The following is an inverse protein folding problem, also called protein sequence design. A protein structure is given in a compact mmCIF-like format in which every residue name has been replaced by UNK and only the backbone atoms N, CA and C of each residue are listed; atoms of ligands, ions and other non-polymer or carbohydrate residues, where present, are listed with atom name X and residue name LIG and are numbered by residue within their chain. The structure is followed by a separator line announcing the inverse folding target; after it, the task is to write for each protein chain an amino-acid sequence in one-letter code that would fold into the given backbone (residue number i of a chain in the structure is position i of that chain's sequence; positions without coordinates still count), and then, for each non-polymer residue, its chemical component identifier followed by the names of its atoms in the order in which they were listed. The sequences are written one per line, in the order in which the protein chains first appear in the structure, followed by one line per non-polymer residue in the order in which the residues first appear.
data_IF_393973362524
#
_entry.id   IF_393973362524
#
_cell.length_a   1.000
_cell.length_b   1.000
_cell.length_c   1.000
_cell.angle_alpha   90.00
_cell.angle_beta   90.00
_cell.angle_gamma   90.00
#
_symmetry.space_group_name_H-M   'P 1'
#
loop_
_entity.id
_entity.type
_entity.pdbx_description
1 polymer ?
#
# COMPACT_ATOMS: atom_id res chain seq x y z
N UNK A 1 -22.99 -1.82 59.80
CA UNK A 1 -22.32 -1.90 58.15
C UNK A 1 -22.78 -0.17 58.07
N UNK A 2 -21.43 0.81 57.63
CA UNK A 2 -21.26 2.35 56.79
C UNK A 2 -21.65 1.81 55.94
N UNK A 3 -22.68 2.95 55.48
CA UNK A 3 -23.08 3.17 53.84
C UNK A 3 -22.24 3.09 52.55
N UNK A 4 -20.99 3.54 53.01
CA UNK A 4 -19.82 3.55 52.01
C UNK A 4 -19.37 1.83 51.89
N UNK A 5 -19.89 1.72 52.88
CA UNK A 5 -18.69 -0.47 52.74
C UNK A 5 -19.93 -1.21 51.63
N UNK A 6 -21.29 -0.86 51.65
CA UNK A 6 -22.61 -1.19 50.96
C UNK A 6 -22.10 -1.29 49.68
N UNK A 7 -22.12 0.72 49.02
CA UNK A 7 -21.88 1.07 47.68
C UNK A 7 -20.42 0.35 47.41
N UNK A 8 -19.39 0.74 48.05
CA UNK A 8 -18.27 -0.14 47.71
C UNK A 8 -18.34 -1.81 47.37
N UNK A 9 -19.29 -2.33 47.90
CA UNK A 9 -19.09 -3.97 47.72
C UNK A 9 -20.05 -4.15 46.64
N UNK A 10 -21.30 -3.22 45.84
CA UNK A 10 -22.32 -3.36 45.15
C UNK A 10 -20.99 -2.95 43.49
N UNK A 11 -20.32 -1.90 43.73
CA UNK A 11 -19.44 -1.46 42.53
C UNK A 11 -19.16 -2.56 42.36
N UNK A 12 -18.19 -2.93 43.31
CA UNK A 12 -17.22 -4.21 42.97
C UNK A 12 -17.89 -5.33 42.13
N UNK A 13 -18.82 -5.94 42.54
CA UNK A 13 -20.17 -6.83 42.15
C UNK A 13 -20.34 -6.34 40.60
N UNK A 14 -20.53 -4.93 40.62
CA UNK A 14 -20.48 -5.17 39.04
C UNK A 14 -19.87 -4.63 37.99
N UNK A 15 -18.79 -4.61 38.52
CA UNK A 15 -17.09 -4.59 37.75
C UNK A 15 -17.01 -5.69 37.49
N UNK A 16 -17.29 -6.74 38.74
CA UNK A 16 -17.08 -8.11 38.09
C UNK A 16 -17.77 -8.66 37.33
N UNK A 17 -19.29 -9.05 37.48
CA UNK A 17 -19.99 -8.97 36.54
C UNK A 17 -19.91 -8.76 35.24
N UNK A 18 -19.48 -7.40 34.57
CA UNK A 18 -18.89 -6.91 33.81
C UNK A 18 -17.51 -7.29 33.20
N UNK A 19 -16.82 -8.05 33.82
CA UNK A 19 -15.39 -8.59 33.52
C UNK A 19 -16.13 -9.83 33.06
N UNK A 20 -16.90 -10.69 33.65
CA UNK A 20 -17.37 -11.76 33.29
C UNK A 20 -18.15 -11.93 32.43
N UNK A 21 -18.92 -11.03 31.92
CA UNK A 21 -19.73 -10.91 30.76
C UNK A 21 -18.76 -10.40 29.50
N UNK A 22 -17.82 -10.00 29.37
CA UNK A 22 -17.46 -9.41 28.31
C UNK A 22 -16.25 -10.71 27.94
N UNK A 23 -15.92 -11.53 29.14
CA UNK A 23 -15.06 -12.61 28.52
C UNK A 23 -16.11 -13.35 28.63
N UNK A 24 -17.18 -13.73 28.95
CA UNK A 24 -18.00 -14.79 27.98
C UNK A 24 -18.61 -14.50 26.70
N UNK A 25 -18.49 -13.23 26.17
CA UNK A 25 -18.90 -12.99 24.74
C UNK A 25 -17.53 -13.06 23.78
N UNK A 26 -16.40 -12.96 24.25
CA UNK A 26 -15.40 -13.13 23.42
C UNK A 26 -14.98 -14.60 23.71
N UNK A 27 -15.17 -15.48 24.46
CA UNK A 27 -15.49 -16.69 24.32
C UNK A 27 -16.32 -17.30 23.42
N UNK A 28 -17.72 -16.94 23.29
CA UNK A 28 -18.74 -17.40 22.28
C UNK A 28 -18.39 -16.49 21.25
N UNK A 29 -17.32 -15.43 20.50
CA UNK A 29 -17.21 -15.17 19.38
C UNK A 29 -15.78 -15.71 19.03
N UNK A 30 -15.27 -16.80 19.89
CA UNK A 30 -14.13 -17.18 19.74
C UNK A 30 -14.35 -18.31 18.95
N UNK A 31 -15.45 -19.40 19.96
CA UNK A 31 -16.04 -20.46 19.38
C UNK A 31 -16.62 -20.73 17.99
N UNK A 32 -17.13 -18.81 17.75
CA UNK A 32 -18.19 -18.75 16.39
C UNK A 32 -17.05 -18.82 15.47
N UNK A 33 -15.72 -18.21 15.94
CA UNK A 33 -14.50 -17.89 14.51
C UNK A 33 -13.70 -19.42 14.47
N UNK A 34 -14.04 -19.91 15.38
CA UNK A 34 -13.73 -21.72 14.57
C UNK A 34 -14.20 -22.38 14.24
N UNK A 35 -15.70 -22.45 13.98
CA UNK A 35 -16.46 -22.86 13.30
C UNK A 35 -16.56 -22.69 11.78
N UNK A 36 -16.49 -21.03 11.71
CA UNK A 36 -16.09 -20.24 10.60
C UNK A 36 -15.34 -20.77 9.62
N UNK A 37 -13.92 -21.31 10.27
CA UNK A 37 -12.92 -21.06 9.87
C UNK A 37 -12.73 -22.90 9.46
N UNK A 38 -13.53 -23.90 10.42
CA UNK A 38 -13.70 -25.12 10.31
C UNK A 38 -14.99 -25.83 9.36
N UNK A 39 -15.91 -24.43 8.71
CA UNK A 39 -17.17 -24.53 7.51
C UNK A 39 -15.88 -24.06 6.48
N UNK A 40 -15.16 -23.55 6.38
CA UNK A 40 -14.78 -22.78 4.90
C UNK A 40 -14.61 -21.22 4.66
N UNK A 41 -15.54 -20.87 5.76
CA UNK A 41 -15.39 -19.30 5.58
C UNK A 41 -14.43 -19.01 6.79
N UNK A 42 -13.02 -18.34 5.95
CA UNK A 42 -11.95 -18.05 6.15
C UNK A 42 -11.94 -16.52 6.70
N UNK A 43 -13.20 -15.58 5.58
CA UNK A 43 -12.87 -14.38 5.71
C UNK A 43 -13.98 -13.93 6.72
N UNK A 44 -14.88 -14.65 7.20
CA UNK A 44 -15.54 -14.67 8.62
C UNK A 44 -14.91 -15.19 9.68
N UNK A 45 -14.23 -15.78 9.62
CA UNK A 45 -12.93 -16.41 10.71
C UNK A 45 -12.10 -15.24 10.80
N UNK A 46 -11.64 -14.92 9.91
CA UNK A 46 -10.54 -13.56 9.92
C UNK A 46 -11.05 -12.64 10.82
N UNK A 47 -12.42 -12.38 10.16
CA UNK A 47 -13.10 -10.45 11.14
C UNK A 47 -12.97 -10.82 12.47
N UNK A 48 -13.35 -11.94 12.89
CA UNK A 48 -13.89 -11.99 14.50
C UNK A 48 -12.44 -12.56 14.90
N UNK A 49 -11.20 -13.00 14.76
CA UNK A 49 -10.31 -13.20 15.04
C UNK A 49 -9.42 -12.12 15.54
N UNK A 50 -9.80 -11.11 14.35
CA UNK A 50 -8.84 -9.74 14.73
C UNK A 50 -9.38 -9.33 15.65
N UNK A 51 -10.73 -9.09 14.98
CA UNK A 51 -11.59 -8.08 16.79
C UNK A 51 -11.41 -9.23 17.80
N UNK A 52 -11.18 -10.05 18.50
CA UNK A 52 -10.14 -10.78 19.82
C UNK A 52 -9.50 -9.90 20.18
N UNK A 53 -8.33 -9.52 19.30
CA UNK A 53 -7.30 -9.36 19.46
C UNK A 53 -6.02 -10.52 20.46
N UNK A 54 -6.12 -10.04 21.59
CA UNK A 54 -5.03 -10.73 22.72
C UNK A 54 -6.00 -11.53 23.37
N UNK A 55 -6.92 -12.07 22.57
CA UNK A 55 -8.08 -13.39 23.22
C UNK A 55 -7.38 -14.88 22.71
N UNK A 56 -7.12 -15.56 23.85
CA UNK A 56 -6.44 -17.04 23.45
C UNK A 56 -4.95 -16.71 22.81
N UNK A 57 -5.33 -17.65 21.43
CA UNK A 57 -4.20 -17.56 20.22
C UNK A 57 -5.23 -17.29 19.20
N UNK A 58 -6.28 -16.20 19.49
CA UNK A 58 -6.56 -15.84 18.45
C UNK A 58 -5.88 -14.93 17.33
N UNK A 59 -4.81 -14.55 17.77
CA UNK A 59 -3.51 -13.76 16.86
C UNK A 59 -2.76 -14.65 16.15
N UNK A 60 -2.44 -15.98 16.29
CA UNK A 60 -1.79 -16.48 15.80
C UNK A 60 -2.83 -17.42 14.75
N UNK A 61 -4.05 -18.01 15.08
CA UNK A 61 -5.24 -17.93 14.21
C UNK A 61 -4.89 -17.29 13.11
N UNK A 62 -5.14 -16.11 13.23
CA UNK A 62 -5.64 -14.93 11.94
C UNK A 62 -4.05 -15.15 11.13
N UNK A 63 -3.25 -14.83 11.64
CA UNK A 63 -2.02 -14.97 11.24
C UNK A 63 -1.69 -16.79 9.96
N UNK A 64 -2.33 -17.82 10.84
CA UNK A 64 -1.99 -18.79 9.77
C UNK A 64 -3.06 -18.78 9.07
N UNK A 65 -4.11 -18.17 8.88
CA UNK A 65 -5.50 -17.92 7.82
C UNK A 65 -4.79 -16.89 6.70
N UNK A 66 -4.15 -15.94 7.39
CA UNK A 66 -3.45 -14.88 6.23
C UNK A 66 -2.25 -15.98 5.45
N UNK A 67 -1.83 -16.53 6.49
CA UNK A 67 -0.74 -17.84 5.67
C UNK A 67 -1.28 -18.32 4.45
N UNK A 68 -2.58 -18.90 4.86
CA UNK A 68 -2.99 -19.81 3.94
C UNK A 68 -3.58 -18.78 2.73
N UNK A 69 -4.36 -17.53 2.94
CA UNK A 69 -4.63 -16.97 2.17
C UNK A 69 -4.48 -15.58 1.97
N UNK A 70 -3.33 -15.29 1.28
CA UNK A 70 -2.70 -13.73 1.97
C UNK A 70 -3.69 -12.80 1.33
N UNK A 71 -5.11 -12.56 0.93
CA UNK A 71 -5.89 -11.48 0.60
C UNK A 71 -6.53 -11.39 1.30
N UNK A 72 -7.02 -12.28 2.56
CA UNK A 72 -8.11 -12.09 3.44
C UNK A 72 -7.81 -10.32 4.19
N UNK A 73 -6.98 -10.27 4.18
CA UNK A 73 -6.79 -8.47 5.25
C UNK A 73 -7.23 -7.22 4.82
N UNK A 74 -7.31 -7.99 3.23
CA UNK A 74 -7.65 -6.70 2.41
C UNK A 74 -8.94 -6.71 1.49
N UNK A 75 -9.92 -8.15 1.25
CA UNK A 75 -11.15 -8.06 1.20
C UNK A 75 -12.06 -7.04 1.51
N UNK A 76 -12.05 -6.82 2.84
CA UNK A 76 -12.69 -5.47 2.95
C UNK A 76 -12.55 -3.67 2.27
N UNK A 77 -11.61 -3.83 2.13
CA UNK A 77 -10.99 -2.79 1.81
C UNK A 77 -11.86 -2.18 0.58
N UNK A 78 -12.24 -0.80 0.92
CA UNK A 78 -12.81 0.31 -0.15
C UNK A 78 -11.72 1.65 -0.82
N UNK A 79 -12.30 2.16 -2.12
CA UNK A 79 -11.41 3.13 -2.10
C UNK A 79 -10.82 4.06 -1.22
N UNK A 80 -10.28 4.67 -1.07
CA UNK A 80 -9.95 5.85 -0.06
C UNK A 80 -8.99 5.14 1.03
N UNK A 81 -9.83 4.04 1.42
CA UNK A 81 -9.14 3.25 2.69
C UNK A 81 -7.53 3.53 2.70
N UNK A 82 -6.71 3.32 3.79
CA UNK A 82 -4.91 3.40 3.51
C UNK A 82 -4.85 1.76 4.49
N UNK A 83 -4.42 0.60 3.92
CA UNK A 83 -3.73 -0.25 4.31
C UNK A 83 -2.48 -1.16 4.07
N UNK A 84 -2.28 -1.98 4.96
CA UNK A 84 -0.48 -1.79 5.67
C UNK A 84 -0.69 -3.37 4.56
N UNK A 85 0.66 -3.13 3.94
CA UNK A 85 0.65 -4.53 2.86
C UNK A 85 2.46 -4.12 2.40
N UNK A 86 3.28 -5.26 2.42
CA UNK A 86 4.26 -5.24 2.30
C UNK A 86 5.40 -4.67 3.47
N UNK A 87 6.80 -4.40 3.48
CA UNK A 87 7.50 -3.95 4.64
C UNK A 87 9.07 -3.56 4.02
N UNK A 88 9.66 -2.20 3.92
CA UNK A 88 10.25 -1.80 3.37
C UNK A 88 11.25 -0.84 4.37
N UNK A 89 12.65 -0.39 4.40
CA UNK A 89 13.46 0.47 5.43
C UNK A 89 12.53 2.04 4.67
N UNK A 90 12.59 2.96 5.78
CA UNK A 90 11.55 3.26 5.94
C UNK A 90 12.14 4.48 6.98
N UNK A 91 12.90 4.07 7.95
CA UNK A 91 13.28 5.34 9.03
C UNK A 91 14.82 5.31 8.89
N UNK A 92 15.63 4.11 8.34
CA UNK A 92 17.38 4.91 7.89
C UNK A 92 18.15 4.05 9.00
N UNK A 93 16.89 3.07 9.96
CA UNK A 93 17.86 1.94 11.05
C UNK A 93 17.65 0.49 10.76
N UNK A 94 18.75 0.06 9.91
CA UNK A 94 18.54 -0.78 9.06
C UNK A 94 18.71 -2.20 10.45
N UNK A 95 19.16 -1.69 11.97
CA UNK A 95 19.20 -2.67 12.73
C UNK A 95 17.34 -3.07 13.62
N UNK A 96 16.81 -2.52 13.08
CA UNK A 96 15.61 -2.68 13.57
C UNK A 96 14.39 -3.89 12.67
N UNK A 97 15.12 -3.63 11.21
CA UNK A 97 13.98 -4.20 9.97
C UNK A 97 13.38 -3.58 9.47
N UNK A 98 12.72 -4.02 8.35
CA UNK A 98 11.74 -2.80 7.85
C UNK A 98 10.53 -2.51 8.04
N UNK A 99 10.63 -1.53 8.01
CA UNK A 99 8.48 -1.43 8.34
C UNK A 99 7.40 -1.41 7.62
N UNK A 100 6.28 -1.54 7.69
CA UNK A 100 4.95 -1.66 7.60
C UNK A 100 4.92 -0.48 6.68
N UNK A 101 4.47 -0.71 5.34
CA UNK A 101 4.18 -0.06 3.92
C UNK A 101 3.17 -0.11 4.29
N UNK A 102 2.54 1.25 4.31
CA UNK A 102 1.37 2.04 3.86
C UNK A 102 0.68 2.37 2.49
N UNK A 103 -0.44 2.10 1.99
CA UNK A 103 -0.85 2.21 1.00
C UNK A 103 -2.26 2.50 0.77
N UNK A 104 -2.30 3.47 -0.44
CA UNK A 104 -4.02 4.49 -0.73
C UNK A 104 -4.20 3.12 -1.41
N UNK A 105 -5.92 2.70 -1.14
CA UNK A 105 -6.83 2.14 -2.36
C UNK A 105 -6.89 3.52 -3.00
N UNK A 106 -6.32 3.25 -4.24
CA UNK A 106 -6.52 4.01 -5.48
C UNK A 106 -8.38 3.33 -6.45
N UNK A 107 -8.56 2.45 -6.17
CA UNK A 107 -9.54 1.74 -7.20
C UNK A 107 -9.84 0.63 -6.51
N UNK A 108 -11.16 0.24 -6.28
CA UNK A 108 -11.15 -1.46 -6.30
C UNK A 108 -11.90 -1.41 -7.74
N UNK A 109 -11.28 -2.72 -8.46
CA UNK A 109 -11.95 -2.85 -9.41
C UNK A 109 -12.31 -4.67 -9.24
N UNK A 110 -13.85 -5.16 -9.20
CA UNK A 110 -13.87 -6.51 -9.02
C UNK A 110 -13.42 -6.72 -7.61
N UNK A 111 -12.43 -7.99 -7.76
CA UNK A 111 -11.57 -8.60 -6.90
C UNK A 111 -9.93 -8.06 -7.13
N UNK A 112 -10.09 -6.64 -7.13
CA UNK A 112 -8.43 -6.05 -7.12
C UNK A 112 -8.71 -4.56 -6.34
N UNK A 113 -7.77 -4.84 -6.09
CA UNK A 113 -7.21 -3.03 -5.66
C UNK A 113 -6.12 -2.77 -6.42
N UNK A 114 -6.36 -1.61 -6.29
CA UNK A 114 -5.02 -0.53 -7.06
C UNK A 114 -4.35 -0.01 -5.78
N UNK A 115 -3.52 0.14 -5.32
CA UNK A 115 -2.63 0.30 -4.47
C UNK A 115 -1.43 1.43 -4.92
N UNK A 116 -1.48 2.74 -4.28
CA UNK A 116 -0.63 3.59 -4.06
C UNK A 116 0.45 3.85 -3.07
N UNK A 117 1.44 3.41 -3.09
CA UNK A 117 2.43 3.72 -1.68
C UNK A 117 1.64 5.34 -1.13
N UNK A 118 1.50 5.28 -0.03
CA UNK A 118 1.03 6.61 0.46
C UNK A 118 2.13 7.23 0.79
N UNK A 119 3.86 7.37 1.28
CA UNK A 119 5.06 7.78 1.35
C UNK A 119 5.61 7.86 0.09
N UNK A 120 6.39 8.35 -0.38
CA UNK A 120 7.99 8.26 -0.89
C UNK A 120 8.93 7.34 0.03
N UNK A 121 8.79 6.12 -1.28
CA UNK A 121 9.58 5.23 -0.18
C UNK A 121 11.06 5.31 -0.33
N UNK A 122 11.77 5.89 -1.30
CA UNK A 122 13.23 6.64 -1.47
C UNK A 122 13.41 7.18 -2.70
N UNK A 123 14.29 8.02 -2.92
CA UNK A 123 15.06 9.14 -3.72
C UNK A 123 15.59 8.56 -4.48
N UNK A 124 15.36 8.47 -6.03
CA UNK A 124 15.58 7.83 -6.94
C UNK A 124 15.46 8.54 -8.69
N UNK A 125 16.62 8.36 -9.61
CA UNK A 125 16.69 8.94 -10.44
C UNK A 125 15.60 8.14 -11.42
N UNK A 126 14.88 8.37 -12.68
CA UNK A 126 14.31 7.86 -13.52
C UNK A 126 14.98 6.96 -14.11
N UNK A 127 16.08 7.60 -14.67
CA UNK A 127 17.46 6.52 -15.60
C UNK A 127 18.72 7.80 -14.98
N UNK A 128 19.76 6.55 -14.60
CA UNK A 128 20.95 7.34 -14.48
C UNK A 128 22.02 8.01 -15.47
N UNK A 129 21.62 7.90 -16.53
CA UNK A 129 22.36 8.58 -17.38
C UNK A 129 21.92 10.09 -17.80
N UNK A 130 22.58 10.58 -18.18
CA UNK A 130 21.82 12.28 -17.94
C UNK A 130 21.51 12.38 -19.55
N UNK A 131 20.53 13.43 -20.30
CA UNK A 131 20.15 13.80 -21.58
C UNK A 131 19.99 12.13 -22.85
N UNK A 132 19.96 10.88 -22.03
CA UNK A 132 19.92 10.30 -22.70
C UNK A 132 18.25 9.87 -22.83
N UNK A 133 17.55 9.35 -23.94
CA UNK A 133 16.27 9.04 -24.47
C UNK A 133 15.99 7.47 -23.58
N UNK A 134 15.41 7.64 -23.23
CA UNK A 134 15.16 6.20 -22.36
C UNK A 134 13.31 6.30 -22.41
N UNK A 135 12.75 5.24 -22.26
CA UNK A 135 11.53 4.71 -21.85
C UNK A 135 11.31 4.05 -20.77
N UNK A 136 10.03 4.21 -20.02
CA UNK A 136 9.34 3.36 -18.57
C UNK A 136 10.36 1.82 -19.35
N UNK A 137 9.98 1.22 -20.51
CA UNK A 137 10.41 -0.21 -20.36
C UNK A 137 12.17 -0.52 -19.95
N UNK A 138 12.88 0.71 -20.46
CA UNK A 138 14.16 0.47 -19.80
C UNK A 138 15.12 1.29 -19.24
N UNK A 139 13.72 2.02 -18.07
CA UNK A 139 14.35 2.69 -17.25
C UNK A 139 14.44 1.82 -15.60
N UNK A 140 16.04 2.40 -15.33
CA UNK A 140 16.17 2.15 -14.20
C UNK A 140 15.23 1.65 -12.79
N UNK A 141 14.26 3.03 -12.71
CA UNK A 141 13.41 3.38 -11.80
C UNK A 141 12.35 2.15 -12.34
N UNK A 142 11.85 1.62 -13.09
CA UNK A 142 11.19 0.12 -13.46
C UNK A 142 11.88 -0.97 -12.99
N UNK A 143 13.32 -1.38 -13.84
CA UNK A 143 13.80 -1.91 -13.45
C UNK A 143 14.30 -2.47 -11.83
N UNK A 144 14.48 -1.56 -10.74
CA UNK A 144 14.02 -1.19 -9.27
C UNK A 144 12.80 -1.53 -8.59
N UNK A 145 11.56 -0.94 -8.65
CA UNK A 145 10.55 -1.58 -8.97
C UNK A 145 10.26 -3.02 -9.07
N UNK A 146 10.61 -3.42 -10.16
CA UNK A 146 10.50 -4.79 -10.20
C UNK A 146 11.09 -5.68 -9.66
N UNK A 147 12.47 -5.56 -9.66
CA UNK A 147 13.29 -6.51 -8.98
C UNK A 147 13.85 -6.15 -7.85
N UNK A 148 14.95 -5.11 -7.06
CA UNK A 148 15.06 -5.00 -5.62
C UNK A 148 14.53 -4.85 -5.04
N UNK A 149 13.03 -3.64 -5.55
CA UNK A 149 12.31 -3.41 -4.46
C UNK A 149 11.19 -4.08 -3.69
N UNK A 150 10.70 -4.99 -4.89
CA UNK A 150 9.79 -5.97 -5.05
C UNK A 150 10.33 -6.88 -4.13
N UNK A 151 11.47 -7.28 -4.31
CA UNK A 151 11.94 -8.81 -3.48
C UNK A 151 12.22 -8.80 -2.47
N UNK A 152 12.66 -7.34 -1.65
CA UNK A 152 12.86 -6.78 -0.64
C UNK A 152 11.61 -6.52 -0.09
N UNK A 153 10.25 -5.92 -0.25
CA UNK A 153 9.34 -5.48 0.07
C UNK A 153 7.96 -6.41 0.75
N UNK A 154 8.21 -8.10 -0.08
CA UNK A 154 7.26 -8.65 -0.36
C UNK A 154 7.50 -9.88 -0.01
N UNK A 155 7.09 -10.90 0.84
CA UNK A 155 6.63 -12.27 1.17
C UNK A 155 6.40 -12.35 0.59
N UNK A 156 7.51 -14.30 -0.03
CA UNK A 156 6.53 -15.15 -0.94
C UNK A 156 5.32 -15.34 -0.89
N UNK A 157 4.19 -15.17 0.02
CA UNK A 157 2.55 -15.80 -0.04
C UNK A 157 2.05 -14.00 -0.52
N UNK A 158 2.70 -13.27 -0.30
CA UNK A 158 2.44 -11.43 -0.91
C UNK A 158 2.60 -11.60 -2.59
N UNK A 159 3.88 -11.63 -2.35
CA UNK A 159 3.96 -11.72 -4.40
C UNK A 159 2.94 -12.81 -4.82
N UNK A 160 2.55 -13.75 -4.06
CA UNK A 160 1.34 -14.40 -4.76
C UNK A 160 0.32 -13.83 -5.46
N UNK A 161 -0.30 -12.75 -4.74
CA UNK A 161 -1.26 -12.34 -4.70
C UNK A 161 -1.02 -10.70 -5.63
N UNK A 162 0.10 -10.64 -6.15
CA UNK A 162 0.43 -9.07 -6.63
C UNK A 162 0.35 -9.92 -8.29
N UNK A 163 -0.66 -9.70 -8.96
CA UNK A 163 -0.54 -10.14 -10.55
C UNK A 163 0.48 -8.80 -11.44
N UNK A 164 0.70 -9.76 -12.11
CA UNK A 164 1.54 -8.74 -13.89
C UNK A 164 0.57 -8.26 -14.45
N UNK A 165 0.73 -7.09 -14.65
CA UNK A 165 -0.33 -6.47 -15.35
C UNK A 165 0.25 -5.76 -16.77
N UNK A 166 -0.54 -5.68 -17.75
CA UNK A 166 -0.22 -5.12 -19.23
C UNK A 166 -0.15 -3.65 -18.78
N UNK A 167 1.11 -2.95 -19.14
CA UNK A 167 1.17 -1.55 -19.03
C UNK A 167 1.34 -0.57 -20.22
N UNK A 168 0.24 -0.52 -21.19
CA UNK A 168 0.88 -0.13 -22.80
C UNK A 168 1.38 1.34 -22.90
N UNK A 169 2.09 2.02 -21.70
CA UNK A 169 3.09 3.05 -21.77
C UNK A 169 2.69 3.92 -23.26
N UNK A 170 1.39 4.79 -23.10
CA UNK A 170 1.22 5.44 -24.24
C UNK A 170 2.46 6.95 -24.27
N UNK A 171 1.71 7.29 -25.36
CA UNK A 171 2.94 8.00 -25.93
C UNK A 171 2.50 9.78 -25.22
N UNK A 172 3.32 10.82 -25.06
CA UNK A 172 2.69 11.93 -24.38
C UNK A 172 1.95 12.77 -25.02
N UNK A 173 0.95 13.12 -24.40
CA UNK A 173 -0.57 13.56 -24.87
C UNK A 173 -0.25 14.69 -25.83
N UNK A 174 0.72 15.99 -25.42
CA UNK A 174 0.80 16.81 -25.85
C UNK A 174 1.78 17.02 -27.27
N UNK A 175 3.55 16.14 -26.71
CA UNK A 175 4.20 16.07 -27.91
C UNK A 175 4.42 15.22 -28.80
N UNK A 176 3.61 14.47 -28.55
CA UNK A 176 3.65 12.81 -28.81
C UNK A 176 5.29 12.19 -28.66
N UNK A 177 5.79 12.63 -27.29
CA UNK A 177 7.26 11.80 -27.16
C UNK A 177 7.03 10.37 -27.22
N UNK A 178 8.09 9.22 -27.94
CA UNK A 178 7.42 8.28 -27.12
C UNK A 178 7.11 7.29 -25.81
N UNK A 179 6.13 6.81 -25.80
CA UNK A 179 6.30 6.03 -24.19
C UNK A 179 6.73 5.26 -23.72
N UNK A 180 7.02 4.17 -25.55
CA UNK A 180 7.99 3.02 -25.41
C UNK A 180 6.88 1.82 -25.71
N UNK A 181 7.70 0.28 -25.78
CA UNK A 181 6.91 -0.57 -25.84
C UNK A 181 6.01 -0.86 -24.83
N UNK A 182 5.14 -1.54 -24.50
CA UNK A 182 4.35 -2.04 -23.48
C UNK A 182 4.62 -3.05 -22.52
N UNK A 183 4.40 -3.04 -21.49
CA UNK A 183 5.63 -3.77 -20.19
C UNK A 183 4.31 -4.86 -19.77
N UNK A 184 4.82 -6.08 -18.96
CA UNK A 184 4.51 -6.05 -18.22
C UNK A 184 5.11 -6.30 -16.59
N UNK A 185 4.24 -5.70 -15.93
CA UNK A 185 4.80 -4.90 -14.19
C UNK A 185 3.72 -5.67 -13.13
N UNK A 186 4.83 -5.60 -12.05
CA UNK A 186 4.12 -6.02 -11.02
C UNK A 186 4.15 -4.97 -10.27
N UNK A 187 4.89 -4.00 -10.05
CA UNK A 187 4.79 -2.91 -9.75
C UNK A 187 5.89 -1.81 -10.63
N UNK A 188 4.51 -0.43 -10.60
CA UNK A 188 4.86 0.28 -11.49
C UNK A 188 4.53 1.91 -10.91
N UNK A 189 5.29 2.87 -11.50
CA UNK A 189 4.60 4.29 -11.52
C UNK A 189 3.59 4.56 -12.31
N UNK A 190 2.06 5.44 -11.37
CA UNK A 190 1.54 6.43 -12.64
C UNK A 190 1.50 6.89 -13.47
N UNK A 191 0.62 6.56 -14.83
CA UNK A 191 0.88 7.45 -15.93
C UNK A 191 0.40 8.65 -15.52
N UNK A 192 0.62 9.26 -16.72
CA UNK A 192 -0.30 10.59 -16.79
C UNK A 192 -1.39 10.15 -16.86
N UNK A 193 -2.24 9.26 -17.68
CA UNK A 193 -3.68 9.09 -17.80
C UNK A 193 -4.25 8.62 -16.02
N UNK A 194 -3.75 8.08 -15.18
CA UNK A 194 -3.98 7.46 -14.13
C UNK A 194 -3.66 8.45 -13.01
N UNK A 195 -2.52 9.31 -13.46
CA UNK A 195 -2.50 10.68 -12.35
C UNK A 195 -3.89 11.88 -12.44
N UNK A 196 -3.92 11.79 -13.84
CA UNK A 196 -5.37 12.89 -14.20
C UNK A 196 -6.36 11.99 -13.94
N UNK A 197 -6.70 10.79 -13.66
CA UNK A 197 -7.84 10.39 -12.85
C UNK A 197 -7.86 10.79 -11.11
N UNK A 198 -7.12 10.07 -11.24
CA UNK A 198 -6.63 9.94 -9.58
C UNK A 198 -6.23 11.49 -8.89
N UNK A 199 -5.72 12.23 -9.70
CA UNK A 199 -5.23 13.45 -8.84
C UNK A 199 -6.00 14.73 -9.13
N UNK A 200 -7.43 14.70 -9.78
CA UNK A 200 -7.94 15.27 -10.13
C UNK A 200 -8.70 16.15 -9.10
N UNK A 201 -8.53 17.56 -9.52
CA UNK A 201 -9.34 19.08 -8.90
C UNK A 201 -7.86 18.48 -7.10
N UNK A 202 -8.55 19.77 -6.26
CA UNK A 202 -7.54 20.16 -5.25
C UNK A 202 -7.33 19.19 -4.25
N UNK A 203 -8.64 18.56 -3.68
CA UNK A 203 -8.71 17.59 -2.65
C UNK A 203 -7.77 16.48 -3.07
N UNK A 204 -8.20 15.58 -4.19
CA UNK A 204 -7.17 14.58 -4.52
C UNK A 204 -6.17 15.72 -4.64
N UNK A 205 -5.51 16.22 -5.24
CA UNK A 205 -4.09 16.53 -4.98
C UNK A 205 -3.40 16.89 -3.58
N UNK A 206 -3.99 17.02 -2.70
CA UNK A 206 -3.51 17.27 -1.00
C UNK A 206 -3.83 16.01 -0.51
N UNK A 207 -4.75 15.26 -1.03
CA UNK A 207 -5.18 14.48 -0.03
C UNK A 207 -4.17 12.87 -0.97
N UNK A 208 -3.74 12.74 -1.93
CA UNK A 208 -3.51 11.65 -2.75
C UNK A 208 -2.05 12.13 -3.56
N UNK A 209 -2.19 13.13 -4.14
CA UNK A 209 -0.92 13.55 -4.74
C UNK A 209 -0.06 13.94 -3.64
N UNK A 210 0.02 14.79 -2.64
CA UNK A 210 0.92 15.19 -2.07
C UNK A 210 1.40 13.95 -1.01
N UNK A 211 2.79 14.03 -1.24
CA UNK A 211 3.24 12.22 -0.44
C UNK A 211 4.53 12.79 0.28
N UNK A 212 4.64 12.65 1.54
CA UNK A 212 5.64 13.16 2.62
C UNK A 212 6.64 11.86 2.28
N UNK A 213 8.22 12.13 2.35
CA UNK A 213 9.12 11.75 1.78
C UNK A 213 9.14 10.84 3.46
N UNK A 214 9.56 9.62 3.38
CA UNK A 214 9.95 8.45 4.28
C UNK A 214 11.43 9.28 5.04
N UNK A 215 11.40 8.65 6.82
CA UNK A 215 13.21 9.50 6.93
C UNK A 215 13.84 9.05 6.17
N UNK A 216 14.25 7.77 5.64
CA UNK A 216 14.60 6.93 5.04
C UNK A 216 15.32 7.97 3.35
N UNK A 217 14.53 8.16 2.79
CA UNK A 217 14.25 9.00 1.45
C UNK A 217 15.01 10.25 1.81
N UNK A 218 14.12 11.25 2.92
CA UNK A 218 14.64 12.34 3.21
C UNK A 218 16.38 12.82 3.84
N UNK A 219 16.60 11.42 4.27
CA UNK A 219 18.23 11.72 4.32
C UNK A 219 18.86 11.45 3.35
N UNK A 220 18.70 11.31 2.36
CA UNK A 220 19.30 11.41 1.30
C UNK A 220 19.48 12.35 0.40
N UNK A 221 20.07 12.81 -0.60
CA UNK A 221 20.20 13.50 -1.88
C UNK A 221 18.70 14.14 -2.13
N UNK A 222 17.37 13.36 -1.75
CA UNK A 222 16.02 14.21 -2.57
C UNK A 222 16.06 15.15 -2.27
N UNK A 223 15.55 16.48 -3.00
CA UNK A 223 14.44 17.04 -2.12
C UNK A 223 13.28 17.37 -1.54
N UNK A 224 13.48 17.60 -0.33
CA UNK A 224 11.98 17.54 0.57
C UNK A 224 11.50 19.13 0.58
N UNK A 225 10.45 19.47 0.71
CA UNK A 225 9.93 20.77 1.20
C UNK A 225 9.85 20.98 2.39
N UNK A 226 9.39 22.12 2.73
CA UNK A 226 9.51 22.59 4.91
C UNK A 226 8.07 21.30 5.22
N UNK A 227 7.29 21.12 4.46
CA UNK A 227 6.04 20.41 4.70
C UNK A 227 6.59 18.59 4.93
N UNK A 228 7.75 18.48 4.35
CA UNK A 228 7.94 17.15 4.09
C UNK A 228 7.95 16.24 3.17
N UNK A 229 7.34 17.01 1.93
CA UNK A 229 6.83 16.22 0.72
C UNK A 229 8.02 16.68 -0.35
N UNK A 230 7.90 15.43 -1.16
CA UNK A 230 8.45 15.61 -2.35
C UNK A 230 8.01 15.50 -3.83
N UNK A 231 8.84 15.95 -4.91
CA UNK A 231 8.79 15.53 -6.15
C UNK A 231 8.48 13.69 -6.02
N UNK A 232 7.73 13.31 -6.91
CA UNK A 232 7.95 11.99 -7.69
C UNK A 232 7.54 11.51 -8.60
N UNK A 233 8.02 10.53 -9.38
CA UNK A 233 8.03 10.09 -10.83
C UNK A 233 6.42 9.47 -11.21
N UNK A 234 6.39 9.91 -12.52
CA UNK A 234 5.44 8.96 -13.58
C UNK A 234 5.99 8.17 -14.52
N UNK A 235 5.59 7.18 -15.07
CA UNK A 235 5.82 6.39 -15.77
C UNK A 235 6.09 6.83 -17.36
N UNK A 236 4.95 7.83 -17.63
CA UNK A 236 4.90 8.63 -18.37
C UNK A 236 5.72 9.53 -19.47
N UNK A 237 6.33 9.55 -20.36
CA UNK A 237 7.47 10.32 -21.22
C UNK A 237 7.11 11.55 -21.01
N UNK A 238 8.10 12.91 -20.78
CA UNK A 238 8.06 14.54 -20.97
C UNK A 238 7.85 15.21 -22.50
N UNK A 239 8.44 15.84 -22.16
CA UNK A 239 8.49 16.89 -23.41
C UNK A 239 9.42 16.30 -24.57
N UNK A 240 10.65 16.06 -23.98
CA UNK A 240 11.46 15.17 -24.25
C UNK A 240 12.17 13.69 -24.13
N UNK A 241 12.64 13.22 -25.12
CA UNK A 241 13.21 11.69 -24.73
C UNK A 241 13.90 11.23 -23.59
N UNK A 242 14.54 12.45 -23.10
CA UNK A 242 15.41 12.40 -21.97
C UNK A 242 14.77 12.56 -20.90
N UNK A 243 13.05 13.37 -20.73
CA UNK A 243 12.34 13.56 -19.63
C UNK A 243 11.47 12.84 -19.19
N UNK A 244 10.82 12.08 -18.07
CA UNK A 244 9.94 12.10 -17.47
C UNK A 244 8.52 12.84 -16.74
N UNK A 245 7.40 12.97 -16.93
CA UNK A 245 6.43 12.94 -15.90
C UNK A 245 6.90 12.71 -14.55
N UNK A 246 6.12 13.70 -13.68
CA UNK A 246 6.37 13.76 -12.61
C UNK A 246 4.70 14.42 -12.04
N UNK A 247 4.43 14.57 -10.88
CA UNK A 247 3.89 14.94 -9.36
C UNK A 247 4.42 16.11 -8.49
N UNK A 248 4.56 17.10 -8.54
CA UNK A 248 5.02 18.12 -7.65
C UNK A 248 4.91 18.03 -6.26
N UNK A 249 5.46 18.31 -5.48
CA UNK A 249 5.16 18.36 -3.68
C UNK A 249 3.98 18.92 -3.40
N UNK A 250 3.22 19.78 -4.19
CA UNK A 250 1.79 20.07 -4.23
C UNK A 250 1.22 19.38 -4.87
N UNK A 251 1.30 17.99 -5.59
CA UNK A 251 0.79 16.78 -6.04
C UNK A 251 0.10 17.29 -7.43
N UNK A 252 0.69 17.98 -7.51
CA UNK A 252 0.01 18.64 -9.21
C UNK A 252 1.14 17.88 -10.06
N UNK A 253 0.68 17.12 -11.41
CA UNK A 253 0.92 16.32 -12.45
C UNK A 253 1.99 17.64 -13.51
N UNK A 254 2.92 17.51 -13.46
CA UNK A 254 3.24 18.04 -14.55
C UNK A 254 3.73 17.43 -15.84
N UNK A 255 2.89 17.43 -16.63
CA UNK A 255 3.02 17.21 -17.97
C UNK A 255 4.16 17.23 -18.71
N UNK A 256 5.05 18.22 -18.97
CA UNK A 256 6.17 18.74 -19.73
C UNK A 256 7.09 17.68 -19.30
N UNK A 257 7.40 17.36 -17.66
CA UNK A 257 8.37 16.31 -17.23
C UNK A 257 9.38 16.99 -16.91
N UNK A 258 10.72 16.08 -15.99
CA UNK A 258 11.43 16.67 -16.08
C UNK A 258 13.15 15.56 -16.42
N UNK A 259 14.18 16.11 -16.48
CA UNK A 259 15.32 15.09 -17.59
C UNK A 259 15.37 14.14 -16.31
N UNK A 260 15.13 12.73 -16.89
CA UNK A 260 15.08 11.71 -16.45
C UNK A 260 16.53 11.31 -14.99
N UNK A 261 17.57 12.14 -15.59
CA UNK A 261 18.73 12.05 -14.15
C UNK A 261 18.22 13.05 -12.95
N UNK A 262 17.36 13.32 -12.88
CA UNK A 262 17.10 14.02 -11.62
C UNK A 262 16.80 13.29 -10.63
N UNK A 263 16.99 13.68 -9.07
CA UNK A 263 16.45 12.50 -8.15
C UNK A 263 14.90 13.22 -7.84
N UNK A 264 14.47 12.74 -7.90
CA UNK A 264 12.82 12.52 -7.36
C UNK A 264 12.41 11.42 -6.80
N UNK A 265 11.26 11.48 -5.98
CA UNK A 265 10.53 10.25 -5.30
C UNK A 265 10.43 9.64 -6.19
N UNK A 266 10.75 7.82 -5.69
CA UNK A 266 9.87 6.54 -5.84
C UNK A 266 8.61 6.37 -5.09
N UNK A 267 7.65 5.96 -5.73
CA UNK A 267 6.29 5.99 -5.21
C UNK A 267 5.44 4.75 -6.15
N UNK A 268 5.73 3.23 -5.67
CA UNK A 268 5.76 2.41 -6.55
C UNK A 268 3.87 2.12 -5.98
N UNK A 269 3.07 1.42 -7.40
CA UNK A 269 1.52 1.65 -7.68
C UNK A 269 1.42 0.20 -8.11
N UNK A 270 0.88 -0.90 -7.17
CA UNK A 270 0.63 -2.13 -7.88
C UNK A 270 -0.92 -2.83 -7.86
N UNK A 271 -1.22 -3.74 -8.51
CA UNK A 271 -2.40 -4.11 -8.26
C UNK A 271 -2.24 -5.46 -6.87
N UNK A 272 -3.39 -5.92 -6.35
CA UNK A 272 -3.44 -7.15 -5.66
C UNK A 272 -4.55 -7.73 -5.96
N UNK A 273 -4.34 -9.01 -6.18
CA UNK A 273 -5.84 -9.49 -6.31
C UNK A 273 -6.34 -10.46 -4.85
N UNK A 274 -7.77 -10.59 -4.86
CA UNK A 274 -8.57 -10.93 -3.86
C UNK A 274 -9.40 -11.98 -3.61
N UNK A 275 -9.02 -12.74 -4.85
CA UNK A 275 -9.63 -13.81 -5.07
C UNK A 275 -9.90 -14.99 -4.28
N UNK A 276 -10.69 -15.54 -3.83
CA UNK A 276 -10.48 -17.14 -3.05
C UNK A 276 -9.50 -17.98 -3.45
N UNK A 277 -8.42 -18.29 -2.58
CA UNK A 277 -7.64 -19.28 -3.17
C UNK A 277 -8.51 -20.86 -2.87
N UNK A 278 -9.02 -20.90 -4.36
CA UNK A 278 -9.87 -22.25 -4.53
C UNK A 278 -10.63 -21.98 -4.76
N UNK A 279 -11.58 -20.88 -5.34
CA UNK A 279 -13.12 -20.28 -5.62
C UNK A 279 -13.03 -20.08 -7.44
N UNK A 280 -12.49 -20.32 -7.71
CA UNK A 280 -11.72 -20.31 -9.10
C UNK A 280 -12.46 -21.60 -9.86
N UNK A 281 -13.67 -21.66 -9.66
CA UNK A 281 -14.55 -22.43 -9.87
C UNK A 281 -16.61 -22.87 -10.49
N UNK A 282 -16.90 -21.58 -10.38
CA UNK A 282 -18.27 -21.47 -11.39
C UNK A 282 -18.51 -20.68 -12.14
#
# INVERSE_FOLDING_TARGET
MKKGTVVLAALLLAVTLGILFHHHQRSQRYAQALRLAESGDASGAYGILVGLGDYADARERAAGLVEEDPALPYRGAAKGDVVSFGSFEQDGDASNGPESIRWIVLERFDDRLLLLSADVLDGRQYNHVPFQDVTWADSDLRAWMNDDFFDAAFTPAQRGIIPSVLNDNADQSITGAPGGAPTQDRVFALSEQESVVYLSGGANRSDIGEALASEYAASGALTVTEDGTADWWLRSPGTYGFAAQFVDAAGTPVASGANVDVLYGARPALWIDLSEVGGGGR
#
